data_IF_343259552309
#
_entry.id   IF_343259552309
#
_cell.length_a   1.000
_cell.length_b   1.000
_cell.length_c   1.000
_cell.angle_alpha   90.00
_cell.angle_beta   90.00
_cell.angle_gamma   90.00
#
_symmetry.space_group_name_H-M   'P 1'
#
loop_
_entity.id
_entity.type
_entity.pdbx_description
1 polymer ?
#
# COMPACT_ATOMS: atom_id res chain seq x y z
N UNK A 1 -3.29 16.47 39.73
CA UNK A 1 -2.61 17.11 38.31
C UNK A 1 -3.17 16.03 37.07
N UNK A 2 -4.52 16.07 36.60
CA UNK A 2 -5.18 14.94 35.38
C UNK A 2 -4.08 15.39 34.07
N UNK A 3 -3.32 14.37 34.12
CA UNK A 3 -2.21 14.03 32.61
C UNK A 3 -3.36 13.62 31.77
N UNK A 4 -3.35 14.63 30.00
CA UNK A 4 -3.74 14.29 29.72
C UNK A 4 -2.92 14.28 28.18
N UNK A 5 -3.54 13.25 27.27
CA UNK A 5 -2.33 13.38 26.40
C UNK A 5 -2.95 13.98 25.17
N UNK A 6 -1.86 15.10 24.91
CA UNK A 6 -1.97 16.15 23.60
C UNK A 6 -1.60 15.11 22.02
N UNK A 7 -2.88 15.44 21.22
CA UNK A 7 -2.22 14.69 19.88
C UNK A 7 -1.54 15.84 19.10
N UNK A 8 -0.07 15.35 19.20
CA UNK A 8 1.20 15.80 18.61
C UNK A 8 0.18 16.14 16.70
N UNK A 9 0.30 17.40 16.57
CA UNK A 9 -0.36 18.08 15.49
C UNK A 9 0.90 17.64 13.68
N UNK A 10 -0.08 17.62 12.69
CA UNK A 10 0.81 17.35 11.95
C UNK A 10 1.99 17.98 11.14
N UNK A 11 1.52 19.40 11.70
CA UNK A 11 3.26 20.38 12.03
C UNK A 11 3.56 20.20 12.33
N UNK A 12 4.07 19.11 13.47
CA UNK A 12 4.55 18.55 14.34
C UNK A 12 5.88 17.40 13.85
N UNK A 13 5.17 16.74 12.74
CA UNK A 13 6.03 15.76 12.13
C UNK A 13 6.42 16.42 10.78
N UNK A 14 6.59 17.83 10.46
CA UNK A 14 7.32 18.34 9.26
C UNK A 14 8.26 18.66 10.03
N UNK A 15 9.32 18.08 9.18
CA UNK A 15 10.97 18.59 9.39
C UNK A 15 11.44 20.26 9.48
N UNK A 16 11.43 20.45 10.99
CA UNK A 16 11.47 21.60 11.56
C UNK A 16 12.98 22.39 11.18
N UNK A 17 13.72 21.58 11.29
CA UNK A 17 15.26 21.24 11.64
C UNK A 17 16.47 21.50 10.20
N UNK A 18 15.75 20.39 9.32
CA UNK A 18 16.36 20.12 7.85
C UNK A 18 15.33 20.03 6.98
N UNK A 19 16.06 20.65 5.86
CA UNK A 19 15.61 20.31 4.77
C UNK A 19 15.99 19.32 4.11
N UNK A 20 15.14 18.11 3.93
CA UNK A 20 15.98 16.78 3.03
C UNK A 20 14.86 16.76 2.27
N UNK A 21 15.69 16.68 1.61
CA UNK A 21 15.24 15.84 -0.39
C UNK A 21 15.74 14.63 -0.72
N UNK A 22 14.82 13.54 -1.24
CA UNK A 22 15.39 12.03 -1.56
C UNK A 22 14.71 11.86 -3.02
N UNK A 23 15.80 11.80 -3.93
CA UNK A 23 15.51 11.45 -5.15
C UNK A 23 16.23 9.74 -5.01
N UNK A 24 15.33 8.93 -5.82
CA UNK A 24 15.37 7.64 -6.32
C UNK A 24 15.67 7.57 -7.89
N UNK A 25 16.44 6.68 -8.75
CA UNK A 25 15.96 6.46 -10.33
C UNK A 25 16.56 5.12 -10.12
N UNK A 26 16.30 4.39 -10.82
CA UNK A 26 16.65 2.94 -11.73
C UNK A 26 17.59 3.52 -12.73
N UNK A 27 18.56 2.62 -12.49
CA UNK A 27 19.96 2.72 -13.23
C UNK A 27 20.49 1.31 -14.40
N UNK A 28 19.65 1.79 -15.68
CA UNK A 28 19.68 0.41 -16.32
C UNK A 28 20.58 0.29 -16.74
N UNK A 29 22.38 0.92 -16.94
CA UNK A 29 23.20 0.93 -17.54
C UNK A 29 24.42 0.60 -16.66
N UNK A 30 24.13 0.53 -15.12
CA UNK A 30 25.60 0.64 -13.45
C UNK A 30 25.60 -0.76 -14.23
N UNK A 31 26.84 -0.86 -13.72
CA UNK A 31 27.92 -2.26 -13.46
C UNK A 31 26.93 -3.12 -12.61
N UNK A 32 26.53 -4.39 -12.87
CA UNK A 32 25.86 -4.82 -11.46
C UNK A 32 27.00 -5.76 -11.04
N UNK A 33 26.91 -6.17 -9.70
CA UNK A 33 27.69 -7.59 -9.22
C UNK A 33 27.16 -8.73 -9.61
N UNK A 34 27.35 -9.87 -9.82
CA UNK A 34 26.77 -11.20 -9.91
C UNK A 34 25.54 -11.54 -9.18
N UNK A 35 24.69 -11.80 -9.46
CA UNK A 35 23.40 -11.85 -8.68
C UNK A 35 22.75 -11.16 -8.23
N UNK A 36 22.72 -10.04 -8.83
CA UNK A 36 22.09 -8.59 -8.59
C UNK A 36 21.37 -8.40 -10.20
N UNK A 37 20.12 -8.57 -9.64
CA UNK A 37 18.41 -8.09 -10.44
C UNK A 37 18.36 -7.11 -11.05
N UNK A 38 18.18 -6.00 -10.28
CA UNK A 38 18.12 -4.21 -10.60
C UNK A 38 19.46 -3.29 -9.83
N UNK A 39 19.52 -2.36 -10.28
CA UNK A 39 20.41 -1.42 -9.15
C UNK A 39 20.27 -0.29 -9.60
N UNK A 40 19.50 0.73 -8.70
CA UNK A 40 19.50 2.18 -8.16
C UNK A 40 20.29 2.77 -7.49
N UNK A 41 20.23 4.39 -8.21
CA UNK A 41 20.93 5.42 -7.59
C UNK A 41 19.81 5.96 -6.62
N UNK A 42 20.35 6.20 -5.59
CA UNK A 42 19.91 7.08 -4.25
C UNK A 42 20.70 8.26 -4.09
N UNK A 43 19.67 9.54 -4.00
CA UNK A 43 20.76 10.75 -4.05
C UNK A 43 19.72 11.63 -2.49
N UNK A 44 20.81 11.35 -1.46
CA UNK A 44 19.84 12.07 -0.36
C UNK A 44 20.41 13.77 -0.24
N UNK A 45 19.81 14.69 -0.07
CA UNK A 45 20.34 15.93 -0.24
C UNK A 45 19.65 16.60 1.33
N UNK A 46 20.56 17.47 2.15
CA UNK A 46 19.67 17.90 3.25
C UNK A 46 20.34 19.57 3.51
N UNK A 47 19.61 19.69 4.16
CA UNK A 47 20.49 21.52 4.39
C UNK A 47 19.86 21.69 5.73
N UNK A 48 20.43 21.92 6.85
CA UNK A 48 19.98 22.61 8.14
C UNK A 48 19.51 23.97 8.13
N UNK A 49 18.26 24.17 8.78
CA UNK A 49 17.33 25.68 8.39
C UNK A 49 17.83 26.58 9.74
N UNK A 50 18.57 25.95 10.89
CA UNK A 50 19.19 27.25 11.67
C UNK A 50 20.06 27.77 11.59
N UNK A 51 20.63 29.05 12.20
CA UNK A 51 21.71 30.07 11.93
C UNK A 51 22.69 29.69 11.47
N UNK A 52 23.39 27.98 12.06
CA UNK A 52 24.66 27.45 11.95
C UNK A 52 24.84 26.40 11.11
N UNK A 53 25.99 26.04 10.86
CA UNK A 53 25.99 24.30 10.32
C UNK A 53 25.71 23.52 11.64
N UNK A 54 25.07 22.43 10.83
CA UNK A 54 24.96 21.36 12.23
C UNK A 54 26.21 20.99 12.32
N UNK A 55 26.99 20.52 13.50
CA UNK A 55 28.50 19.90 13.29
C UNK A 55 28.05 17.84 13.84
N UNK A 56 28.80 17.37 13.19
CA UNK A 56 28.61 15.96 13.46
C UNK A 56 26.96 15.49 13.22
N UNK A 57 26.78 15.14 11.97
CA UNK A 57 25.30 15.07 11.44
C UNK A 57 25.48 13.61 10.84
N UNK A 58 24.27 12.80 11.40
CA UNK A 58 24.40 11.53 10.81
C UNK A 58 22.79 11.48 9.72
N UNK A 59 23.22 10.48 8.72
CA UNK A 59 22.22 10.15 8.15
C UNK A 59 21.74 8.67 8.08
N UNK A 60 21.01 8.18 9.00
CA UNK A 60 20.26 6.64 9.16
C UNK A 60 19.20 6.24 8.13
N UNK A 61 20.19 5.77 7.42
CA UNK A 61 19.52 4.52 6.13
C UNK A 61 18.66 3.62 5.96
N UNK A 62 17.09 3.15 6.44
CA UNK A 62 16.88 1.94 6.33
C UNK A 62 16.75 1.66 5.03
N UNK A 63 17.14 0.70 4.67
CA UNK A 63 17.56 -0.35 2.82
C UNK A 63 15.94 -0.42 2.47
N UNK A 64 15.10 -0.39 1.45
CA UNK A 64 14.14 -1.02 0.67
C UNK A 64 14.57 -2.83 1.21
N UNK A 65 13.63 -3.51 1.20
CA UNK A 65 13.62 -4.78 1.20
C UNK A 65 13.91 -5.41 0.23
N UNK A 66 15.03 -6.72 0.31
CA UNK A 66 15.62 -7.12 -1.06
C UNK A 66 16.81 -6.63 -1.77
N UNK A 67 17.12 -4.89 -1.07
CA UNK A 67 18.10 -4.28 -1.96
C UNK A 67 19.52 -3.64 -0.50
N UNK A 68 20.95 -3.76 -0.88
CA UNK A 68 22.00 -3.46 -0.53
C UNK A 68 22.71 -2.51 -0.68
N UNK A 69 23.59 -1.25 -0.45
CA UNK A 69 24.10 -0.58 -0.87
C UNK A 69 25.44 -1.21 -1.54
N UNK A 70 26.25 -0.78 -1.96
CA UNK A 70 27.19 -0.81 -3.10
C UNK A 70 28.10 -0.24 -2.03
N UNK A 71 29.15 -1.18 -2.01
CA UNK A 71 30.40 -0.79 -0.49
C UNK A 71 31.14 0.28 -1.68
N UNK A 72 31.56 -0.06 -2.90
CA UNK A 72 32.58 0.88 -3.44
C UNK A 72 32.16 2.21 -3.91
N UNK A 73 30.77 2.40 -4.24
CA UNK A 73 30.27 3.96 -4.28
C UNK A 73 30.30 4.76 -2.83
N UNK A 74 30.41 3.89 -2.28
CA UNK A 74 29.94 4.74 -0.64
C UNK A 74 31.96 4.63 -0.15
N UNK A 75 32.44 3.84 -0.57
CA UNK A 75 34.15 3.77 -0.25
C UNK A 75 34.41 5.23 -0.77
N UNK A 76 34.02 5.51 -2.11
CA UNK A 76 34.11 6.60 -3.04
C UNK A 76 33.99 8.33 -2.35
N UNK A 77 32.58 8.20 -1.67
CA UNK A 77 32.12 8.98 -0.94
C UNK A 77 33.40 9.26 0.26
N UNK A 78 33.73 8.27 1.21
CA UNK A 78 34.15 8.54 2.36
C UNK A 78 35.74 8.82 1.81
N UNK A 79 36.52 8.05 0.96
CA UNK A 79 38.34 8.28 0.29
C UNK A 79 37.92 8.67 -0.51
N UNK A 80 37.49 9.80 -1.29
CA UNK A 80 37.81 10.83 -1.87
C UNK A 80 37.82 11.69 -1.81
N UNK A 81 38.26 12.87 -2.98
CA UNK A 81 39.66 13.90 -2.69
C UNK A 81 38.20 14.45 -2.05
N UNK A 82 37.24 14.85 -2.05
CA UNK A 82 35.97 16.12 -1.42
C UNK A 82 35.57 15.41 -0.01
N UNK A 83 35.92 14.12 0.20
CA UNK A 83 35.62 13.29 1.42
C UNK A 83 34.13 14.09 1.91
N UNK A 84 33.26 13.69 1.45
CA UNK A 84 31.71 14.31 1.61
C UNK A 84 31.09 13.56 3.41
N UNK A 85 31.51 12.21 3.26
CA UNK A 85 31.53 11.71 4.35
C UNK A 85 32.83 11.24 5.45
N UNK A 86 32.80 11.11 6.64
CA UNK A 86 33.84 10.42 7.81
C UNK A 86 33.76 9.22 7.90
N UNK A 87 32.63 8.85 7.76
CA UNK A 87 32.69 6.93 8.63
C UNK A 87 31.49 6.94 7.67
N UNK A 88 31.03 5.33 7.23
CA UNK A 88 29.80 5.13 7.01
C UNK A 88 29.95 3.44 8.13
N UNK A 89 28.66 2.80 8.10
CA UNK A 89 28.30 1.53 8.49
C UNK A 89 27.44 0.73 8.36
N UNK A 90 27.40 -0.17 7.73
CA UNK A 90 26.41 -1.01 7.44
C UNK A 90 26.08 -2.29 8.30
N UNK A 91 24.83 -2.09 8.81
CA UNK A 91 24.05 -3.00 9.74
C UNK A 91 23.61 -4.04 9.41
N UNK A 92 23.52 -5.48 9.20
CA UNK A 92 22.64 -6.36 8.73
C UNK A 92 22.12 -6.58 9.88
N UNK A 93 21.09 -5.94 10.30
CA UNK A 93 20.35 -6.14 11.44
C UNK A 93 19.56 -7.53 11.44
N UNK A 94 19.15 -8.24 12.16
CA UNK A 94 18.17 -9.39 12.90
C UNK A 94 17.24 -9.40 11.75
N UNK A 95 16.99 -8.35 11.19
CA UNK A 95 15.67 -8.03 10.25
C UNK A 95 15.82 -8.13 8.90
N UNK A 96 15.55 -8.54 7.82
CA UNK A 96 15.27 -8.29 6.31
C UNK A 96 16.07 -7.38 5.62
N UNK A 97 15.98 -5.93 6.74
CA UNK A 97 16.16 -5.03 6.16
C UNK A 97 17.63 -4.56 6.64
N UNK A 98 18.37 -4.07 5.91
CA UNK A 98 19.61 -3.75 6.19
C UNK A 98 19.47 -2.25 6.66
N UNK A 99 20.30 -1.59 7.38
CA UNK A 99 20.38 -0.41 7.10
C UNK A 99 22.28 0.11 7.64
N UNK A 100 22.27 1.51 6.61
CA UNK A 100 23.11 2.14 6.66
C UNK A 100 23.46 3.42 7.45
N UNK A 101 24.40 3.53 7.56
CA UNK A 101 24.71 5.15 8.86
C UNK A 101 26.15 5.74 7.95
N UNK A 102 25.38 6.73 8.02
CA UNK A 102 26.61 7.83 6.94
C UNK A 102 26.76 8.66 8.16
N UNK A 103 27.64 8.94 8.69
CA UNK A 103 28.45 9.92 9.29
C UNK A 103 28.99 11.49 8.81
N UNK A 104 28.40 12.48 8.84
CA UNK A 104 28.93 13.49 8.11
C UNK A 104 29.78 14.73 9.39
N UNK A 105 30.82 14.93 8.77
CA UNK A 105 31.55 16.41 9.73
C UNK A 105 30.78 17.33 10.24
N UNK A 106 29.59 17.79 8.78
CA UNK A 106 28.80 18.82 9.16
C UNK A 106 27.65 18.75 8.11
N UNK A 107 26.80 19.45 8.01
CA UNK A 107 25.65 19.84 7.06
C UNK A 107 25.24 21.64 7.24
N UNK A 108 25.85 21.86 6.39
CA UNK A 108 25.45 23.35 6.00
C UNK A 108 24.35 24.30 6.48
N UNK A 109 24.30 24.95 6.79
CA UNK A 109 22.75 25.89 6.87
C UNK A 109 22.48 27.05 5.44
N UNK A 110 23.62 27.19 4.53
CA UNK A 110 23.53 27.90 3.42
C UNK A 110 23.39 27.29 2.13
N UNK A 111 23.77 26.05 2.05
CA UNK A 111 24.21 24.91 0.48
C UNK A 111 23.39 24.09 1.20
N UNK A 112 22.94 23.28 -0.14
CA UNK A 112 22.54 21.97 0.08
C UNK A 112 23.40 21.29 -0.13
N UNK A 113 23.81 19.79 0.88
CA UNK A 113 24.43 18.89 0.69
C UNK A 113 23.97 17.60 0.31
N UNK A 114 24.61 17.07 -0.69
CA UNK A 114 24.21 15.95 -1.35
C UNK A 114 25.08 14.50 -0.98
N UNK A 115 24.46 13.52 -0.90
CA UNK A 115 25.10 12.50 -1.11
C UNK A 115 24.82 11.45 -1.87
N UNK A 116 25.14 10.77 -3.04
CA UNK A 116 24.65 9.96 -4.09
C UNK A 116 25.34 8.77 -3.69
N UNK A 117 24.60 7.27 -4.03
CA UNK A 117 25.28 6.12 -4.01
C UNK A 117 24.10 5.40 -4.99
N UNK A 118 24.64 4.06 -5.27
CA UNK A 118 24.08 2.97 -5.83
C UNK A 118 23.78 2.01 -4.54
N UNK A 119 22.58 1.44 -4.95
CA UNK A 119 21.72 0.12 -4.07
C UNK A 119 21.73 -1.06 -5.34
N UNK A 120 21.68 -1.99 -4.85
CA UNK A 120 21.63 -3.13 -5.79
C UNK A 120 20.67 -4.31 -5.15
N UNK A 121 19.74 -4.76 -6.54
CA UNK A 121 18.72 -5.45 -5.55
C UNK A 121 19.34 -7.14 -5.71
N UNK A 122 19.39 -7.49 -4.56
CA UNK A 122 19.95 -9.28 -4.36
C UNK A 122 19.29 -10.05 -3.88
N UNK A 123 17.91 -9.85 -3.56
CA UNK A 123 16.18 -10.56 -3.81
C UNK A 123 15.51 -9.96 -4.31
N UNK A 124 14.95 -10.95 -4.83
CA UNK A 124 13.72 -10.47 -5.41
C UNK A 124 12.58 -10.82 -4.45
N UNK A 125 11.19 -9.91 -3.94
CA UNK A 125 10.64 -10.26 -3.08
C UNK A 125 9.20 -9.84 -3.77
N UNK A 126 8.32 -10.21 -3.17
CA UNK A 126 6.83 -10.02 -4.02
C UNK A 126 6.35 -8.65 -3.51
N UNK A 127 6.58 -8.26 -2.53
CA UNK A 127 6.25 -6.54 -2.02
C UNK A 127 7.36 -6.04 -1.76
N UNK A 128 7.74 -4.52 -2.61
CA UNK A 128 8.95 -4.69 -2.17
C UNK A 128 8.73 -3.01 -0.54
N UNK A 129 8.96 -3.20 0.30
CA UNK A 129 8.80 -2.10 1.65
C UNK A 129 9.25 -1.01 1.52
N UNK A 130 8.38 0.06 1.62
CA UNK A 130 9.37 1.69 0.95
C UNK A 130 9.88 1.66 2.44
N UNK A 131 10.93 2.14 2.32
CA UNK A 131 11.91 2.74 3.59
C UNK A 131 12.39 4.50 3.95
N UNK A 132 13.22 4.41 4.24
CA UNK A 132 13.32 5.75 5.35
C UNK A 132 14.82 6.33 5.52
N UNK A 133 15.00 7.33 5.01
CA UNK A 133 15.82 8.08 5.13
C UNK A 133 15.83 9.36 6.89
N UNK A 134 16.67 9.23 7.69
CA UNK A 134 16.52 10.28 9.00
C UNK A 134 17.96 10.70 9.08
N UNK A 135 17.65 12.00 9.12
CA UNK A 135 18.52 13.08 8.99
C UNK A 135 18.60 13.45 10.13
N UNK A 136 19.98 13.48 11.25
CA UNK A 136 19.80 14.11 12.70
C UNK A 136 21.09 14.46 13.19
N UNK A 137 21.34 15.87 14.54
CA UNK A 137 22.49 16.06 14.64
C UNK A 137 22.81 15.20 15.96
N UNK A 138 23.79 14.52 16.68
CA UNK A 138 24.46 13.67 17.32
C UNK A 138 23.67 14.49 18.54
N UNK A 139 23.94 15.61 19.06
CA UNK A 139 24.18 16.34 19.94
C UNK A 139 22.25 16.86 19.99
N UNK A 140 21.49 16.66 19.22
CA UNK A 140 20.29 16.98 19.40
C UNK A 140 19.26 15.90 18.41
N UNK A 141 19.47 14.51 18.78
CA UNK A 141 18.57 13.47 18.55
C UNK A 141 16.88 13.95 18.22
N UNK A 142 16.50 15.07 19.27
CA UNK A 142 15.21 15.46 18.61
C UNK A 142 14.85 15.57 18.25
N UNK A 143 15.85 16.53 17.16
CA UNK A 143 15.56 17.44 15.92
C UNK A 143 15.95 16.81 14.81
N UNK A 144 15.59 15.43 14.51
CA UNK A 144 15.71 14.76 13.66
C UNK A 144 14.49 14.75 12.56
N UNK A 145 14.88 14.71 10.96
CA UNK A 145 14.12 14.86 10.16
C UNK A 145 13.89 13.38 9.05
N UNK A 146 12.69 12.68 8.87
CA UNK A 146 12.26 11.73 8.69
C UNK A 146 11.39 11.44 7.50
N UNK A 147 12.29 11.44 6.09
CA UNK A 147 11.26 11.25 4.94
C UNK A 147 11.28 9.67 4.07
N UNK A 148 10.21 9.06 3.77
CA UNK A 148 10.28 8.11 3.30
C UNK A 148 10.38 7.98 1.61
N UNK A 149 11.23 7.04 0.91
CA UNK A 149 11.21 6.33 -0.29
C UNK A 149 11.46 5.19 -0.92
N UNK A 150 10.04 4.90 -1.99
CA UNK A 150 10.16 3.99 -2.73
C UNK A 150 10.06 4.32 -4.40
N UNK A 151 10.01 3.59 -5.31
CA UNK A 151 10.29 3.49 -6.65
C UNK A 151 9.25 4.27 -7.29
N UNK A 152 7.84 4.14 -6.71
CA UNK A 152 6.60 4.85 -7.01
C UNK A 152 6.19 5.93 -5.64
N UNK A 153 6.18 7.04 -6.65
CA UNK A 153 5.78 8.29 -5.76
C UNK A 153 4.45 8.21 -4.93
N UNK A 154 3.78 7.83 -5.23
CA UNK A 154 1.99 7.35 -4.56
C UNK A 154 2.44 6.41 -3.57
N UNK A 155 4.03 5.55 -3.30
CA UNK A 155 3.81 4.44 -2.58
C UNK A 155 4.99 4.41 -1.46
N UNK A 156 5.36 6.07 -1.62
CA UNK A 156 6.70 6.66 -0.33
C UNK A 156 5.74 5.97 1.20
N UNK A 157 4.72 6.31 1.08
CA UNK A 157 3.62 5.53 2.15
C UNK A 157 3.05 4.35 2.02
N UNK A 158 2.68 3.48 2.94
CA UNK A 158 2.56 1.90 2.74
C UNK A 158 0.81 2.34 2.57
N UNK A 159 0.54 1.68 1.52
CA UNK A 159 -0.97 2.10 1.14
C UNK A 159 -2.16 1.69 2.27
N UNK A 160 -3.00 2.71 2.15
CA UNK A 160 -3.74 3.05 3.37
C UNK A 160 -4.86 3.70 3.23
N UNK A 161 -5.84 3.08 3.63
CA UNK A 161 -7.16 3.43 3.46
C UNK A 161 -7.61 4.07 5.01
N UNK A 162 -7.81 5.40 4.97
CA UNK A 162 -8.36 6.12 6.29
C UNK A 162 -9.85 6.51 5.79
N UNK A 163 -10.97 6.24 6.69
CA UNK A 163 -11.98 7.00 7.00
C UNK A 163 -11.94 7.28 8.85
N UNK A 164 -11.39 9.35 8.77
CA UNK A 164 -11.21 9.88 9.79
C UNK A 164 -10.36 9.29 10.34
N UNK A 165 -10.12 8.51 11.43
CA UNK A 165 -9.55 7.94 12.40
C UNK A 165 -8.79 6.48 12.34
N UNK A 166 -9.90 6.31 11.48
CA UNK A 166 -9.63 4.15 11.14
C UNK A 166 -8.64 4.30 10.33
N UNK A 167 -7.76 3.33 10.13
CA UNK A 167 -6.95 3.01 8.81
C UNK A 167 -6.86 1.70 8.63
N UNK A 168 -6.58 1.26 7.12
CA UNK A 168 -6.76 -0.32 6.94
C UNK A 168 -5.90 0.19 6.01
N UNK A 169 -4.71 -1.12 6.33
CA UNK A 169 -3.55 -1.71 5.59
C UNK A 169 -4.38 -1.67 4.24
N UNK A 170 -3.48 -1.00 2.87
CA UNK A 170 -4.40 -1.66 1.46
C UNK A 170 -2.85 -2.00 0.62
N UNK A 171 -1.97 -2.63 1.30
CA UNK A 171 -1.06 -2.99 0.20
C UNK A 171 -1.24 -4.77 -0.20
N UNK A 172 -1.90 -4.77 -0.26
CA UNK A 172 -2.37 -6.56 -0.32
C UNK A 172 -3.11 -6.39 -1.79
N UNK A 173 -3.34 -7.57 -2.69
CA UNK A 173 -3.99 -7.63 -4.09
C UNK A 173 -5.01 -6.97 -3.95
N UNK A 174 -5.80 -6.38 -5.17
CA UNK A 174 -6.87 -5.36 -5.15
C UNK A 174 -8.18 -6.34 -4.83
N UNK A 175 -8.30 -7.17 -5.42
CA UNK A 175 -9.37 -8.64 -4.93
C UNK A 175 -8.91 -9.70 -4.97
N UNK A 176 -9.70 -10.87 -4.49
CA UNK A 176 -9.02 -12.33 -4.34
C UNK A 176 -9.40 -12.72 -6.04
N UNK A 177 -9.94 -12.78 -6.72
CA UNK A 177 -10.02 -13.32 -8.39
C UNK A 177 -8.80 -12.87 -8.92
N UNK A 178 -8.04 -12.10 -8.33
CA UNK A 178 -6.71 -11.80 -9.46
C UNK A 178 -5.77 -12.70 -9.06
N UNK A 179 -6.08 -13.39 -8.19
CA UNK A 179 -5.05 -14.62 -7.06
C UNK A 179 -5.31 -16.22 -8.27
N UNK A 180 -6.36 -16.46 -8.91
CA UNK A 180 -7.12 -17.43 -9.42
C UNK A 180 -6.87 -17.61 -10.94
N UNK A 181 -6.16 -18.62 -11.22
CA UNK A 181 -5.57 -19.08 -12.75
C UNK A 181 -6.83 -19.57 -13.05
N UNK A 182 -7.42 -19.63 -14.23
CA UNK A 182 -8.59 -20.91 -14.84
C UNK A 182 -10.00 -20.53 -14.40
N UNK A 183 -11.09 -21.00 -15.14
CA UNK A 183 -12.44 -20.89 -14.92
C UNK A 183 -13.01 -21.62 -13.59
N UNK A 184 -13.80 -20.95 -12.52
CA UNK A 184 -13.97 -21.72 -11.72
C UNK A 184 -15.35 -22.24 -12.47
N UNK A 185 -15.85 -23.20 -11.19
CA UNK A 185 -17.11 -23.43 -11.84
C UNK A 185 -18.53 -23.22 -10.43
N UNK A 186 -19.54 -23.54 -10.63
CA UNK A 186 -20.02 -23.62 -9.53
C UNK A 186 -19.97 -23.58 -8.42
N UNK A 187 -19.59 -25.14 -8.00
CA UNK A 187 -19.41 -25.61 -7.03
C UNK A 187 -18.19 -25.03 -5.71
N UNK A 188 -17.37 -24.79 -6.89
CA UNK A 188 -15.97 -24.46 -6.39
C UNK A 188 -16.59 -22.75 -6.05
N UNK A 189 -16.86 -22.04 -6.59
CA UNK A 189 -17.63 -20.55 -6.20
C UNK A 189 -18.47 -21.14 -4.97
N UNK A 190 -19.02 -21.78 -4.99
CA UNK A 190 -19.74 -21.99 -3.40
C UNK A 190 -18.99 -22.21 -2.14
N UNK A 191 -18.29 -23.37 -2.42
CA UNK A 191 -17.06 -23.79 -1.56
C UNK A 191 -16.67 -22.02 -0.68
N UNK A 192 -16.12 -21.46 -2.01
CA UNK A 192 -15.08 -20.65 -1.75
C UNK A 192 -16.14 -18.94 -0.90
N UNK A 193 -17.17 -19.08 -1.71
CA UNK A 193 -18.33 -18.12 -0.68
C UNK A 193 -18.52 -18.83 0.62
N UNK A 194 -18.54 -20.03 1.21
CA UNK A 194 -18.85 -20.69 2.44
C UNK A 194 -17.67 -21.05 3.00
N UNK A 195 -16.24 -20.10 2.42
CA UNK A 195 -15.31 -20.39 3.21
C UNK A 195 -15.42 -19.68 4.38
N UNK A 196 -14.34 -20.07 5.66
CA UNK A 196 -14.28 -19.41 6.60
C UNK A 196 -13.97 -18.03 6.49
N UNK A 197 -14.87 -17.19 7.28
CA UNK A 197 -14.59 -15.74 7.30
C UNK A 197 -15.63 -14.57 6.59
N UNK A 198 -15.97 -15.32 5.62
CA UNK A 198 -16.84 -14.95 4.79
C UNK A 198 -18.06 -14.69 5.47
N UNK A 199 -18.23 -13.14 5.62
CA UNK A 199 -19.29 -13.10 6.14
C UNK A 199 -20.93 -12.90 5.29
N UNK A 200 -20.60 -12.06 4.34
CA UNK A 200 -21.78 -11.70 3.57
C UNK A 200 -21.37 -12.01 1.77
N UNK A 201 -22.66 -12.41 1.41
CA UNK A 201 -22.54 -12.19 -0.21
C UNK A 201 -23.74 -11.89 -0.77
N UNK A 202 -23.46 -10.86 -2.08
CA UNK A 202 -24.55 -9.97 -2.09
C UNK A 202 -24.34 -9.55 -3.93
N UNK A 203 -25.88 -9.49 -4.07
CA UNK A 203 -25.47 -9.21 -5.96
C UNK A 203 -26.28 -7.50 -6.03
N UNK A 204 -24.77 -6.71 -5.98
CA UNK A 204 -25.16 -5.43 -6.15
C UNK A 204 -24.43 -4.36 -7.46
N UNK A 205 -25.72 -3.98 -7.61
CA UNK A 205 -25.37 -3.03 -8.58
C UNK A 205 -24.65 -1.38 -8.75
N UNK A 206 -23.72 -0.48 -9.62
CA UNK A 206 -22.42 0.24 -8.69
C UNK A 206 -23.53 0.76 -10.02
N UNK A 207 -23.66 2.31 -9.24
CA UNK A 207 -24.64 3.50 -9.31
C UNK A 207 -23.73 4.76 -9.55
N UNK A 208 -22.65 4.81 -8.63
CA UNK A 208 -21.56 6.17 -9.23
C UNK A 208 -19.88 5.46 -8.58
N UNK A 209 -19.16 6.17 -8.89
CA UNK A 209 -17.91 6.20 -8.68
C UNK A 209 -17.96 7.80 -7.74
N UNK A 210 -17.37 8.06 -6.34
CA UNK A 210 -17.24 9.27 -5.78
C UNK A 210 -14.91 8.86 -5.59
N UNK A 211 -14.39 9.74 -6.17
CA UNK A 211 -12.83 10.07 -6.37
C UNK A 211 -12.65 10.73 -4.66
N UNK A 212 -11.73 10.07 -4.73
CA UNK A 212 -10.66 10.71 -3.48
C UNK A 212 -9.38 10.54 -3.75
N UNK A 213 -8.40 11.48 -2.69
CA UNK A 213 -7.00 11.21 -2.89
C UNK A 213 -6.27 9.99 -3.16
N UNK A 214 -6.95 9.03 -2.43
CA UNK A 214 -5.53 7.98 -2.03
C UNK A 214 -6.94 7.24 -1.93
N UNK A 215 -8.26 6.95 -2.59
CA UNK A 215 -9.36 5.89 -2.38
C UNK A 215 -10.56 6.23 -3.73
N UNK A 216 -11.41 5.07 -3.67
CA UNK A 216 -12.53 5.33 -4.76
C UNK A 216 -13.71 4.74 -3.73
N UNK A 217 -14.54 6.13 -3.88
CA UNK A 217 -15.90 5.28 -2.71
C UNK A 217 -16.78 4.92 -4.27
N UNK A 218 -17.03 3.64 -4.44
CA UNK A 218 -17.60 2.93 -5.36
C UNK A 218 -19.31 2.82 -4.21
N UNK A 219 -20.46 3.52 -4.82
CA UNK A 219 -21.77 3.51 -4.07
C UNK A 219 -22.33 2.80 -5.48
N UNK A 220 -22.98 1.49 -4.27
CA UNK A 220 -23.63 0.50 -4.96
C UNK A 220 -24.54 0.29 -4.12
N UNK A 221 -25.79 -0.21 -4.99
CA UNK A 221 -26.87 -0.01 -4.30
C UNK A 221 -27.01 -2.10 -4.28
N UNK A 222 -27.22 -2.82 -3.09
CA UNK A 222 -27.43 -4.25 -3.10
C UNK A 222 -28.70 -4.52 -3.32
N UNK A 223 -28.31 -4.78 -4.64
CA UNK A 223 -29.93 -5.96 -5.43
C UNK A 223 -30.42 -7.12 -4.58
N UNK A 224 -29.63 -7.92 -4.35
CA UNK A 224 -30.69 -9.39 -3.63
C UNK A 224 -28.90 -9.74 -2.21
N UNK A 225 -29.92 -10.15 -1.44
CA UNK A 225 -28.58 -10.92 -0.25
C UNK A 225 -28.91 -11.96 -0.16
N UNK A 226 -27.86 -12.68 -0.80
CA UNK A 226 -27.15 -13.97 -0.85
C UNK A 226 -27.41 -14.36 -0.05
N UNK A 227 -26.28 -14.61 0.54
CA UNK A 227 -25.92 -14.58 2.05
C UNK A 227 -25.81 -14.10 2.97
N UNK A 228 -27.17 -13.78 4.48
CA UNK A 228 -26.55 -12.53 5.36
C UNK A 228 -25.82 -12.95 6.10
N UNK A 229 -24.91 -11.67 5.94
CA UNK A 229 -23.97 -11.13 7.40
C UNK A 229 -24.50 -10.12 8.26
N UNK A 230 -23.10 -9.57 8.32
CA UNK A 230 -23.53 -8.48 10.03
C UNK A 230 -24.10 -7.35 9.27
N UNK A 231 -24.59 -6.76 8.05
CA UNK A 231 -25.73 -6.16 7.57
C UNK A 231 -26.64 -6.74 7.26
N UNK A 232 -27.49 -6.42 8.29
CA UNK A 232 -28.69 -7.32 8.37
C UNK A 232 -29.96 -6.42 7.28
N UNK A 233 -29.75 -5.31 7.17
CA UNK A 233 -30.64 -4.01 6.43
C UNK A 233 -29.38 -3.84 5.30
N UNK A 234 -29.00 -4.75 4.59
CA UNK A 234 -28.04 -4.42 3.38
C UNK A 234 -29.19 -4.44 1.99
N UNK A 235 -30.29 -5.23 1.86
CA UNK A 235 -30.89 -5.44 0.98
C UNK A 235 -32.29 -4.30 0.88
N UNK A 236 -31.86 -3.64 -0.71
CA UNK A 236 -32.33 -2.70 -1.10
C UNK A 236 -31.58 -0.95 -1.04
N UNK A 237 -30.70 -1.34 -0.09
CA UNK A 237 -29.81 0.20 0.51
C UNK A 237 -29.34 0.46 -0.60
N UNK A 238 -28.47 1.31 -0.59
CA UNK A 238 -27.18 2.42 -1.29
C UNK A 238 -26.03 1.96 -0.01
N UNK A 239 -24.83 1.18 -0.22
CA UNK A 239 -23.60 0.71 0.45
C UNK A 239 -22.00 1.90 -0.16
N UNK A 240 -21.24 2.14 0.85
CA UNK A 240 -20.05 2.35 -0.14
C UNK A 240 -19.19 1.23 -0.14
N UNK A 241 -18.65 1.12 -0.95
CA UNK A 241 -17.28 0.13 -1.49
C UNK A 241 -16.51 0.77 -1.08
N UNK A 242 -15.06 0.67 -0.56
CA UNK A 242 -14.08 1.81 -0.57
C UNK A 242 -12.80 1.11 -1.13
N UNK A 243 -12.33 1.09 -2.55
CA UNK A 243 -11.01 0.72 -2.17
C UNK A 243 -9.57 1.97 -2.45
N UNK A 244 -8.68 1.34 -2.11
CA UNK A 244 -7.54 2.34 -2.83
C UNK A 244 -7.10 2.66 -3.97
N UNK A 245 -6.63 3.98 -4.63
CA UNK A 245 -6.63 4.72 -5.62
C UNK A 245 -5.50 3.74 -6.82
N UNK A 246 -4.68 2.87 -6.08
CA UNK A 246 -3.78 1.89 -6.75
C UNK A 246 -4.84 0.92 -7.81
N UNK A 247 -5.91 0.11 -6.62
CA UNK A 247 -7.03 -0.35 -7.58
C UNK A 247 -7.56 -0.40 -8.64
N UNK A 248 -8.21 0.94 -9.38
CA UNK A 248 -8.93 1.76 -10.31
C UNK A 248 -8.32 0.74 -11.35
N UNK A 249 -7.52 0.48 -12.08
CA UNK A 249 -7.29 -0.16 -13.22
C UNK A 249 -7.71 -1.43 -12.86
N UNK A 250 -7.74 -2.39 -12.19
CA UNK A 250 -8.10 -3.57 -11.44
C UNK A 250 -8.96 -3.95 -11.77
N UNK A 251 -9.84 -3.18 -10.98
CA UNK A 251 -11.44 -3.57 -10.57
C UNK A 251 -12.37 -3.30 -11.81
N UNK A 252 -12.03 -1.76 -12.66
CA UNK A 252 -12.98 -1.45 -13.22
C UNK A 252 -14.38 -1.57 -13.53
N UNK A 253 -14.98 -1.33 -12.53
CA UNK A 253 -16.21 -1.28 -12.58
C UNK A 253 -17.33 -0.56 -13.47
N UNK A 254 -18.29 -0.94 -13.92
CA UNK A 254 -18.97 -0.35 -14.77
C UNK A 254 -20.40 0.13 -14.43
N UNK A 255 -20.94 1.72 -14.51
CA UNK A 255 -21.87 2.34 -14.05
C UNK A 255 -23.23 1.42 -14.58
N UNK A 256 -23.92 1.43 -14.14
CA UNK A 256 -25.37 0.12 -14.29
C UNK A 256 -25.06 -1.18 -14.03
N UNK A 257 -23.96 -1.61 -14.75
CA UNK A 257 -23.69 -3.52 -14.31
C UNK A 257 -24.16 -3.56 -12.99
N UNK A 258 -24.38 -4.79 -12.86
CA UNK A 258 -24.13 -5.72 -11.35
C UNK A 258 -23.16 -6.66 -11.22
N UNK A 259 -22.69 -6.78 -10.21
CA UNK A 259 -21.75 -7.14 -9.50
C UNK A 259 -22.34 -8.11 -8.65
N UNK A 260 -21.56 -9.83 -8.54
CA UNK A 260 -21.44 -10.68 -7.02
C UNK A 260 -20.22 -10.00 -6.97
N UNK A 261 -20.70 -10.18 -5.12
CA UNK A 261 -19.55 -9.42 -4.29
C UNK A 261 -19.50 -10.13 -3.15
N UNK A 262 -18.82 -10.97 -1.73
CA UNK A 262 -18.16 -11.20 -0.92
C UNK A 262 -16.90 -10.34 -0.35
N UNK A 263 -17.51 -10.65 1.45
CA UNK A 263 -16.35 -10.36 1.86
C UNK A 263 -16.18 -10.54 3.19
N UNK A 264 -15.09 -10.32 3.75
CA UNK A 264 -14.63 -10.72 5.93
C UNK A 264 -15.15 -9.85 6.42
N UNK A 265 -15.85 -10.48 7.14
CA UNK A 265 -16.31 -9.08 8.43
C UNK A 265 -15.09 -8.11 8.76
N UNK A 266 -14.17 -8.18 8.64
CA UNK A 266 -12.74 -7.36 9.45
C UNK A 266 -12.51 -6.11 8.40
N UNK A 267 -13.67 -6.67 6.97
CA UNK A 267 -13.15 -5.38 6.05
C UNK A 267 -14.84 -4.39 6.06
N UNK A 268 -15.68 -4.58 6.79
CA UNK A 268 -16.85 -3.86 7.17
C UNK A 268 -15.91 -2.66 8.37
N UNK A 269 -16.25 -1.34 7.68
CA UNK A 269 -16.58 -0.32 8.98
C UNK A 269 -17.84 0.40 9.15
N UNK A 270 -18.16 0.50 10.45
CA UNK A 270 -19.36 0.89 11.01
C UNK A 270 -19.46 2.32 10.42
N UNK A 271 -20.91 2.74 9.91
CA UNK A 271 -21.02 3.69 9.74
C UNK A 271 -22.76 4.85 10.24
N UNK A 272 -23.22 6.10 10.23
CA UNK A 272 -24.06 6.05 10.64
C UNK A 272 -25.56 5.70 10.26
N UNK A 273 -24.91 5.27 8.98
CA UNK A 273 -26.18 4.71 8.03
C UNK A 273 -26.22 3.08 7.70
N UNK A 274 -25.13 2.42 8.17
CA UNK A 274 -24.98 1.84 7.98
C UNK A 274 -23.14 0.45 8.34
N UNK A 275 -23.23 0.21 7.12
CA UNK A 275 -21.63 -0.61 7.20
C UNK A 275 -21.06 0.35 5.50
N UNK A 276 -19.92 0.56 5.80
CA UNK A 276 -18.95 0.91 4.49
C UNK A 276 -17.99 -0.43 4.24
N UNK A 277 -18.06 -1.27 3.35
CA UNK A 277 -17.21 -2.34 2.82
C UNK A 277 -15.99 -1.67 2.13
N UNK A 278 -14.55 -2.41 2.69
CA UNK A 278 -13.27 -2.23 2.32
C UNK A 278 -12.97 -3.60 0.89
N UNK A 279 -12.99 -3.10 0.02
CA UNK A 279 -12.47 -3.81 -1.49
C UNK A 279 -10.62 -3.91 -1.25
N UNK A 280 -10.28 -5.21 -0.81
CA UNK A 280 -9.02 -5.57 -0.57
C UNK A 280 -8.94 -7.28 -1.21
N UNK A 281 -7.38 -7.38 -0.58
CA UNK A 281 -7.07 -9.23 -0.75
C UNK A 281 -8.38 -10.39 -0.31
N UNK A 282 -9.06 -10.08 0.33
CA UNK A 282 -9.91 -10.75 1.22
C UNK A 282 -11.79 -10.87 0.06
N UNK A 283 -11.71 -9.74 -0.40
CA UNK A 283 -12.89 -9.39 -1.08
C UNK A 283 -12.86 -10.19 -2.97
N UNK A 284 -14.27 -10.52 -2.78
CA UNK A 284 -14.42 -11.15 -4.09
C UNK A 284 -15.26 -10.68 -4.80
N UNK A 285 -15.28 -9.92 -6.40
CA UNK A 285 -16.13 -9.20 -7.27
C UNK A 285 -15.61 -9.86 -8.51
N UNK A 286 -16.99 -9.88 -9.23
CA UNK A 286 -16.91 -10.69 -10.47
C UNK A 286 -18.60 -10.35 -11.03
N UNK A 287 -18.35 -9.68 -12.46
CA UNK A 287 -19.41 -8.89 -13.24
C UNK A 287 -20.41 -9.84 -13.24
N UNK A 288 -21.69 -9.80 -12.86
CA UNK A 288 -23.09 -10.28 -13.39
C UNK A 288 -23.71 -9.71 -14.27
N UNK A 289 -23.89 -10.94 -15.48
CA UNK A 289 -24.53 -10.53 -16.88
C UNK A 289 -26.14 -10.19 -16.53
N UNK A 290 -26.41 -9.47 -16.67
CA UNK A 290 -27.87 -8.71 -17.09
C UNK A 290 -28.62 -9.75 -17.71
N UNK A 291 -29.95 -10.09 -18.16
CA UNK A 291 -30.90 -10.84 -18.56
C UNK A 291 -30.69 -11.01 -20.47
N UNK A 292 -30.02 -9.51 -20.81
CA UNK A 292 -30.49 -9.30 -22.58
C UNK A 292 -28.88 -10.30 -22.72
N UNK A 293 -27.74 -9.92 -21.61
CA UNK A 293 -26.30 -10.22 -22.00
C UNK A 293 -25.96 -11.75 -21.52
N UNK A 294 -27.31 -12.29 -20.67
CA UNK A 294 -26.90 -14.18 -20.70
C UNK A 294 -27.98 -14.34 -22.57
N UNK A 295 -28.57 -13.96 -23.13
CA UNK A 295 -29.20 -14.60 -24.19
C UNK A 295 -27.57 -14.15 -25.36
N UNK A 296 -26.55 -14.17 -24.48
CA UNK A 296 -25.54 -14.21 -25.92
C UNK A 296 -24.70 -15.54 -25.49
N UNK A 297 -24.39 -16.13 -26.50
CA UNK A 297 -23.60 -17.59 -26.09
C UNK A 297 -22.73 -17.74 -25.09
N UNK A 298 -21.90 -16.62 -25.48
CA UNK A 298 -20.54 -16.51 -24.43
C UNK A 298 -20.53 -16.41 -22.85
N UNK A 299 -21.88 -15.62 -22.68
CA UNK A 299 -22.17 -15.42 -21.44
C UNK A 299 -23.23 -16.66 -20.61
N UNK A 300 -23.69 -17.58 -21.76
CA UNK A 300 -25.04 -18.55 -20.90
C UNK A 300 -24.08 -18.99 -20.07
N UNK A 301 -23.30 -20.25 -19.91
CA UNK A 301 -22.57 -20.69 -19.34
C UNK A 301 -22.66 -20.01 -17.60
N UNK A 302 -21.49 -18.44 -17.50
CA UNK A 302 -21.76 -18.25 -16.44
C UNK A 302 -23.22 -17.37 -15.49
N UNK A 303 -23.96 -16.99 -16.29
CA UNK A 303 -25.09 -17.07 -15.75
C UNK A 303 -26.31 -18.07 -15.42
N UNK A 304 -25.59 -19.33 -15.90
CA UNK A 304 -26.54 -20.68 -15.25
C UNK A 304 -25.58 -21.00 -13.99
N UNK A 305 -24.21 -20.72 -13.88
CA UNK A 305 -23.19 -20.95 -12.53
C UNK A 305 -23.80 -20.17 -11.69
N UNK A 306 -24.15 -18.52 -11.97
CA UNK A 306 -24.28 -17.81 -11.25
C UNK A 306 -25.89 -18.05 -10.35
N UNK A 307 -26.77 -18.43 -11.19
CA UNK A 307 -28.16 -18.60 -11.08
C UNK A 307 -28.11 -19.85 -9.85
N UNK A 308 -27.32 -20.95 -10.27
CA UNK A 308 -27.43 -22.13 -9.46
C UNK A 308 -26.65 -21.72 -8.08
N UNK A 309 -25.52 -20.73 -8.02
CA UNK A 309 -25.05 -20.00 -6.77
C UNK A 309 -26.09 -19.80 -6.06
N UNK A 310 -26.53 -19.04 -6.75
CA UNK A 310 -27.80 -17.96 -5.72
C UNK A 310 -28.83 -18.63 -5.11
N UNK A 311 -29.21 -19.51 -5.83
CA UNK A 311 -30.17 -20.41 -5.35
C UNK A 311 -30.21 -21.22 -4.68
N UNK A 312 -28.56 -22.10 -4.68
CA UNK A 312 -28.58 -22.74 -3.38
C UNK A 312 -27.97 -22.27 -2.33
N UNK A 313 -27.57 -20.98 -2.48
CA UNK A 313 -26.67 -20.68 -1.24
C UNK A 313 -28.21 -19.90 -0.36
N UNK A 314 -28.67 -19.70 -1.06
CA UNK A 314 -30.31 -19.15 -0.71
C UNK A 314 -30.92 -19.85 0.14
N UNK A 315 -31.35 -21.17 -0.29
CA UNK A 315 -31.69 -22.66 0.38
C UNK A 315 -31.39 -23.20 0.96
N UNK A 316 -30.05 -23.90 0.73
CA UNK A 316 -29.35 -24.76 1.55
C UNK A 316 -28.25 -23.84 2.34
N UNK A 317 -27.94 -22.68 2.19
CA UNK A 317 -26.85 -22.16 2.68
C UNK A 317 -25.53 -22.97 2.94
N UNK A 318 -25.00 -22.57 3.55
CA UNK A 318 -23.19 -22.96 3.75
C UNK A 318 -23.16 -24.20 4.93
N UNK A 319 -22.76 -25.41 4.10
CA UNK A 319 -22.53 -26.84 4.67
C UNK A 319 -21.38 -26.63 5.95
N UNK A 320 -21.89 -26.73 7.26
CA UNK A 320 -21.17 -27.19 8.38
C UNK A 320 -20.12 -27.63 7.98
#
# INVERSE_FOLDING_TARGET
MSVYHAIVTEKERQCKNFDLTITLKEEEHAKRPEGASSTISLEICARFLKDRDATMSIIDISMMSGFAPDVESLSKLSKGVDKYISKFEINKGATDKGTLLLYLDKISHKRQECVKFYAHQIFKVGLVQPASVTVYDYYAPESRCTKFYHFEEGSKLLGRICQADVCRCAEANCFLQQQLEGQLDAQQRMERACGQGVDYVYRARMDKVEPNDNYDNYVMTIVKVIKLGTDEKAEGKQRNFVSHIKCRKALDLQKGREYLIWGVRGDLWDQPDGYAYIIGKDTWIEWWPNNRECQEPENEEICDIFFLLSDNLELNGCAS
#
